data_IF_354982467399
#
_entry.id   IF_354982467399
#
_cell.length_a   1.000
_cell.length_b   1.000
_cell.length_c   1.000
_cell.angle_alpha   90.00
_cell.angle_beta   90.00
_cell.angle_gamma   90.00
#
_symmetry.space_group_name_H-M   'P 1'
#
loop_
_entity.id
_entity.type
_entity.pdbx_description
1 polymer ?
#
# COMPACT_ATOMS: atom_id res chain seq x y z
N UNK A 1 -45.05 -48.60 3.87
CA UNK A 1 -44.38 -47.13 2.97
C UNK A 1 -44.00 -46.53 3.83
N UNK A 2 -42.86 -46.99 4.74
CA UNK A 2 -43.33 -46.11 6.21
C UNK A 2 -41.62 -45.38 6.47
N UNK A 3 -40.62 -46.38 6.10
CA UNK A 3 -38.79 -46.02 6.39
C UNK A 3 -38.39 -45.36 5.26
N UNK A 4 -38.24 -45.28 4.17
CA UNK A 4 -38.20 -44.86 2.47
C UNK A 4 -38.15 -43.04 3.00
N UNK A 5 -39.15 -42.51 3.41
CA UNK A 5 -40.21 -41.34 3.53
C UNK A 5 -39.51 -40.30 3.80
N UNK A 6 -39.49 -41.06 5.40
CA UNK A 6 -38.80 -40.49 6.44
C UNK A 6 -37.16 -40.76 6.21
N UNK A 7 -36.26 -41.35 5.61
CA UNK A 7 -35.08 -40.87 5.43
C UNK A 7 -34.98 -39.64 4.73
N UNK A 8 -35.86 -39.70 3.64
CA UNK A 8 -35.61 -39.06 2.51
C UNK A 8 -36.18 -37.30 2.91
N UNK A 9 -37.44 -37.37 3.99
CA UNK A 9 -37.36 -35.99 4.38
C UNK A 9 -36.28 -35.81 5.61
N UNK A 10 -35.55 -36.42 6.16
CA UNK A 10 -34.75 -36.50 7.21
C UNK A 10 -33.38 -35.61 6.24
N UNK A 11 -33.38 -36.07 4.90
CA UNK A 11 -31.85 -35.69 4.11
C UNK A 11 -32.26 -34.47 3.43
N UNK A 12 -33.82 -34.03 3.23
CA UNK A 12 -33.90 -33.33 2.77
C UNK A 12 -33.92 -31.86 3.86
N UNK A 13 -33.99 -32.17 4.72
CA UNK A 13 -33.97 -31.18 5.85
C UNK A 13 -32.74 -30.74 6.28
N UNK A 14 -32.31 -32.07 6.24
CA UNK A 14 -30.08 -31.86 6.55
C UNK A 14 -29.83 -30.96 5.70
N UNK A 15 -30.00 -31.78 4.33
CA UNK A 15 -29.74 -30.66 2.99
C UNK A 15 -30.09 -28.96 3.10
N UNK A 16 -31.65 -28.66 3.47
CA UNK A 16 -31.89 -27.07 3.66
C UNK A 16 -31.17 -26.57 4.97
N UNK A 17 -30.70 -27.36 6.24
CA UNK A 17 -30.15 -26.73 6.98
C UNK A 17 -28.79 -26.20 7.02
N UNK A 18 -28.43 -26.73 6.06
CA UNK A 18 -26.94 -25.98 5.45
C UNK A 18 -26.56 -24.74 5.55
N UNK A 19 -27.98 -23.96 4.64
CA UNK A 19 -28.26 -22.79 4.49
C UNK A 19 -28.86 -21.84 5.67
N UNK A 20 -28.73 -21.96 6.44
CA UNK A 20 -29.66 -21.51 7.80
C UNK A 20 -28.60 -20.90 8.84
N UNK A 21 -27.45 -20.52 7.90
CA UNK A 21 -26.63 -19.35 8.76
C UNK A 21 -27.25 -18.52 8.55
N UNK A 22 -28.23 -18.05 9.93
CA UNK A 22 -28.91 -17.21 10.09
C UNK A 22 -27.85 -15.81 10.03
N UNK A 23 -26.93 -15.74 9.41
CA UNK A 23 -26.23 -14.03 9.34
C UNK A 23 -27.15 -12.97 9.18
N UNK A 24 -27.70 -12.11 10.54
CA UNK A 24 -28.22 -11.07 10.30
C UNK A 24 -27.49 -10.52 8.89
N UNK A 25 -28.38 -9.57 8.16
CA UNK A 25 -28.49 -8.63 6.97
C UNK A 25 -27.13 -7.90 7.44
N UNK A 26 -27.47 -7.27 8.83
CA UNK A 26 -26.52 -6.30 9.26
C UNK A 26 -24.85 -7.00 9.63
N UNK A 27 -24.90 -8.15 10.05
CA UNK A 27 -23.48 -9.00 10.25
C UNK A 27 -22.93 -9.28 8.75
N UNK A 28 -23.18 -9.24 7.20
CA UNK A 28 -23.07 -10.19 6.27
C UNK A 28 -22.23 -8.77 5.60
N UNK A 29 -23.00 -6.86 5.78
CA UNK A 29 -23.15 -6.12 5.29
C UNK A 29 -21.68 -5.58 5.99
N UNK A 30 -21.23 -5.76 7.64
CA UNK A 30 -20.08 -5.23 8.45
C UNK A 30 -19.08 -6.19 7.96
N UNK A 31 -19.34 -7.67 7.94
CA UNK A 31 -18.18 -8.67 7.33
C UNK A 31 -17.50 -7.81 5.92
N UNK A 32 -18.33 -7.48 5.10
CA UNK A 32 -18.03 -6.51 3.69
C UNK A 32 -17.30 -5.27 4.11
N UNK A 33 -17.50 -5.22 4.88
CA UNK A 33 -17.34 -3.51 5.14
C UNK A 33 -15.68 -3.78 5.88
N UNK A 34 -15.04 -4.59 6.89
CA UNK A 34 -14.23 -5.31 7.23
C UNK A 34 -13.08 -5.73 6.33
N UNK A 35 -13.53 -6.12 5.20
CA UNK A 35 -12.64 -7.08 4.22
C UNK A 35 -12.44 -5.74 3.51
N UNK A 36 -13.35 -4.74 3.07
CA UNK A 36 -13.06 -3.63 2.52
C UNK A 36 -11.94 -2.79 2.68
N UNK A 37 -11.97 -2.39 4.12
CA UNK A 37 -11.14 -1.50 5.21
C UNK A 37 -9.95 -2.06 5.07
N UNK A 38 -9.24 -3.47 5.42
CA UNK A 38 -8.09 -4.40 5.30
C UNK A 38 -8.09 -4.12 3.78
N UNK A 39 -8.48 -4.47 3.26
CA UNK A 39 -8.14 -4.38 1.63
C UNK A 39 -7.20 -2.94 1.19
N UNK A 40 -8.14 -1.90 1.55
CA UNK A 40 -7.66 -0.55 1.10
C UNK A 40 -6.45 0.08 1.86
N UNK A 41 -6.63 -0.49 3.48
CA UNK A 41 -5.73 -0.43 4.38
C UNK A 41 -3.66 -0.99 3.58
N UNK A 42 -4.08 -1.94 3.70
CA UNK A 42 -3.10 -2.82 2.92
C UNK A 42 -2.43 -2.15 1.59
N UNK A 43 -3.82 -1.68 0.60
CA UNK A 43 -3.05 -1.14 -0.91
C UNK A 43 -2.76 0.32 -0.24
N UNK A 44 -3.01 0.83 0.99
CA UNK A 44 -2.52 2.16 0.99
C UNK A 44 -1.27 2.44 1.83
N UNK A 45 -1.31 1.43 2.50
CA UNK A 45 0.05 1.25 3.05
C UNK A 45 1.39 1.23 2.14
N UNK A 46 1.55 0.38 1.20
CA UNK A 46 2.69 0.75 0.01
C UNK A 46 2.69 1.62 0.08
N UNK A 47 1.54 2.46 -0.52
CA UNK A 47 1.91 3.49 -1.58
C UNK A 47 2.43 4.46 -0.46
N UNK A 48 1.93 4.78 0.57
CA UNK A 48 2.10 5.42 1.93
C UNK A 48 3.53 4.97 2.06
N UNK A 49 4.03 4.23 2.51
CA UNK A 49 5.43 3.96 3.17
C UNK A 49 6.27 4.47 1.59
N UNK A 50 5.67 4.24 0.81
CA UNK A 50 6.65 4.66 -0.63
C UNK A 50 6.67 5.89 -1.25
N UNK A 51 6.05 7.10 0.15
CA UNK A 51 6.09 8.59 -0.17
C UNK A 51 6.88 9.16 1.39
N UNK A 52 6.77 8.36 2.39
CA UNK A 52 7.63 8.64 3.45
C UNK A 52 8.63 8.68 3.49
N UNK A 53 10.00 9.50 4.33
CA UNK A 53 11.14 9.67 3.84
C UNK A 53 11.55 8.30 4.05
N UNK A 54 12.64 7.80 3.46
CA UNK A 54 13.60 6.48 3.80
C UNK A 54 14.37 6.89 5.01
N UNK A 55 14.59 5.69 5.85
CA UNK A 55 15.23 5.88 7.51
C UNK A 55 16.64 6.23 6.83
N UNK A 56 16.73 7.25 7.59
CA UNK A 56 18.77 6.88 7.70
C UNK A 56 19.78 5.46 8.41
N UNK A 57 20.24 5.34 7.16
CA UNK A 57 20.95 4.35 7.54
C UNK A 57 22.04 4.64 9.06
N UNK A 58 21.62 3.70 10.11
CA UNK A 58 22.92 3.62 11.28
C UNK A 58 24.18 3.50 10.55
N UNK A 59 24.74 4.79 11.00
CA UNK A 59 26.45 4.52 10.14
C UNK A 59 26.62 3.16 10.74
N UNK A 60 27.06 2.31 9.50
CA UNK A 60 27.85 0.68 9.91
C UNK A 60 29.20 0.95 10.81
N UNK A 61 29.42 1.49 12.00
CA UNK A 61 30.23 1.56 12.77
C UNK A 61 29.90 0.38 13.16
N UNK A 62 31.07 -0.68 12.54
CA UNK A 62 31.93 -1.67 13.24
C UNK A 62 31.81 -1.32 14.61
N UNK A 63 31.28 -1.84 15.83
CA UNK A 63 31.68 -1.49 17.51
C UNK A 63 32.73 -1.70 17.23
N UNK A 64 34.23 -0.58 17.90
CA UNK A 64 35.57 -0.85 18.67
C UNK A 64 34.88 -1.62 20.07
N UNK A 65 35.67 -2.77 20.01
CA UNK A 65 35.79 -3.71 21.62
C UNK A 65 35.51 -2.65 22.52
N UNK A 66 34.28 -2.43 23.08
CA UNK A 66 33.85 -1.96 24.20
C UNK A 66 33.14 -0.99 24.05
N UNK A 67 32.35 -0.66 23.45
CA UNK A 67 31.54 0.18 23.32
C UNK A 67 30.00 -0.83 23.20
N UNK A 68 29.10 0.34 24.13
CA UNK A 68 27.52 -0.15 23.73
C UNK A 68 26.73 -0.81 22.50
N UNK A 69 26.05 -1.61 22.68
CA UNK A 69 25.32 -1.65 21.37
C UNK A 69 24.78 -0.22 20.63
N UNK A 70 25.28 -0.29 19.19
CA UNK A 70 24.31 0.74 18.76
C UNK A 70 22.93 1.09 18.79
N UNK A 71 22.73 2.08 19.44
CA UNK A 71 21.06 2.61 19.86
C UNK A 71 20.38 2.14 18.34
N UNK A 72 18.95 1.23 18.63
CA UNK A 72 18.59 1.14 17.65
C UNK A 72 17.98 2.01 16.84
N UNK A 73 18.24 2.73 15.04
CA UNK A 73 18.26 3.78 14.65
C UNK A 73 16.83 4.22 15.22
N UNK A 74 16.87 5.72 14.88
CA UNK A 74 15.37 6.08 15.72
C UNK A 74 14.49 6.08 14.12
N UNK A 75 13.24 5.45 14.24
CA UNK A 75 12.39 4.96 13.42
C UNK A 75 12.07 6.71 13.23
N UNK A 76 11.87 7.10 11.66
CA UNK A 76 11.08 8.41 11.49
C UNK A 76 9.51 8.23 11.18
N UNK A 77 9.33 8.15 12.39
CA UNK A 77 7.96 7.65 13.01
C UNK A 77 7.01 8.52 13.01
N UNK A 78 7.98 10.17 13.17
CA UNK A 78 7.05 11.61 13.64
C UNK A 78 6.37 12.12 12.16
N UNK A 79 6.23 11.14 11.21
CA UNK A 79 5.76 11.93 9.67
C UNK A 79 4.30 12.04 9.78
N UNK A 80 3.52 12.60 8.68
CA UNK A 80 1.98 13.39 8.93
C UNK A 80 1.60 11.74 7.82
N UNK A 81 2.64 11.06 7.01
CA UNK A 81 1.68 10.19 6.46
C UNK A 81 1.61 8.94 7.73
N UNK A 82 2.76 8.49 8.72
CA UNK A 82 2.14 7.41 9.25
C UNK A 82 1.29 7.95 10.65
N UNK A 83 0.72 9.36 10.86
CA UNK A 83 0.28 9.81 11.96
C UNK A 83 -1.68 9.38 10.85
N UNK A 84 -1.62 9.65 9.79
CA UNK A 84 -2.76 9.59 8.45
C UNK A 84 -3.01 8.21 9.01
N UNK A 85 -1.97 7.27 9.05
CA UNK A 85 -2.09 5.74 9.07
C UNK A 85 -2.53 5.22 10.23
N UNK A 86 -1.91 5.84 11.01
CA UNK A 86 -2.20 5.12 12.56
C UNK A 86 -3.75 5.37 12.60
N UNK A 87 -4.26 6.67 12.64
CA UNK A 87 -5.58 6.66 12.78
C UNK A 87 -6.24 6.17 12.26
N UNK A 88 -6.38 5.83 10.91
CA UNK A 88 -7.24 5.20 10.15
C UNK A 88 -7.42 3.46 10.71
N UNK A 89 -6.31 3.25 10.83
CA UNK A 89 -5.91 2.15 11.55
C UNK A 89 -6.53 1.77 13.09
N UNK A 90 -6.06 2.42 13.55
CA UNK A 90 -6.75 2.50 15.10
C UNK A 90 -8.30 2.56 15.26
N UNK A 91 -8.78 3.64 14.04
CA UNK A 91 -10.62 3.61 14.15
C UNK A 91 -11.40 2.46 13.43
N UNK A 92 -10.25 1.57 12.60
CA UNK A 92 -10.74 0.24 11.64
C UNK A 92 -10.18 -0.62 13.05
N UNK A 93 -9.05 -0.88 13.81
CA UNK A 93 -9.08 -1.87 14.64
C UNK A 93 -9.89 -1.87 15.63
N UNK A 94 -10.33 -0.76 16.17
CA UNK A 94 -11.87 -0.37 17.24
C UNK A 94 -13.07 -0.95 16.91
N UNK A 95 -13.57 -0.87 15.23
CA UNK A 95 -14.24 -0.94 14.46
C UNK A 95 -14.72 -2.42 15.06
N UNK A 96 -13.20 -3.55 14.87
CA UNK A 96 -13.00 -4.58 14.51
C UNK A 96 -13.30 -5.31 16.05
N UNK A 97 -12.79 -4.69 17.11
CA UNK A 97 -12.82 -5.06 18.17
C UNK A 97 -14.86 -5.36 18.75
N UNK A 98 -15.43 -3.61 18.75
CA UNK A 98 -16.78 -3.59 18.79
C UNK A 98 -17.62 -4.86 18.21
N UNK A 99 -17.22 -5.38 16.80
CA UNK A 99 -17.65 -6.29 15.88
C UNK A 99 -17.33 -7.60 16.45
N UNK A 100 -16.48 -7.60 17.41
CA UNK A 100 -16.44 -9.38 17.99
C UNK A 100 -16.93 -9.10 19.31
N UNK A 101 -17.17 -7.95 19.75
CA UNK A 101 -18.18 -8.00 21.00
C UNK A 101 -19.65 -7.80 21.09
N UNK A 102 -20.23 -8.06 19.27
CA UNK A 102 -21.14 -8.03 18.92
C UNK A 102 -22.10 -6.76 19.35
N UNK A 103 -21.24 -5.75 19.23
CA UNK A 103 -21.80 -4.36 18.95
C UNK A 103 -21.79 -3.77 17.91
N UNK A 104 -22.79 -4.22 17.00
CA UNK A 104 -22.92 -4.10 15.47
C UNK A 104 -23.18 -2.53 15.51
N UNK A 105 -23.87 -1.72 16.38
CA UNK A 105 -24.19 -0.15 15.47
C UNK A 105 -22.76 0.43 16.10
N UNK A 106 -22.01 0.17 17.17
CA UNK A 106 -21.10 0.98 17.68
C UNK A 106 -19.91 0.71 16.12
N UNK A 107 -19.52 -0.95 15.78
CA UNK A 107 -18.72 -1.40 14.89
C UNK A 107 -18.86 -0.63 13.57
N UNK A 108 -20.23 -0.33 13.09
CA UNK A 108 -20.54 -0.10 12.27
C UNK A 108 -19.99 1.48 11.84
N UNK A 109 -20.12 2.48 12.90
CA UNK A 109 -19.85 3.93 12.87
C UNK A 109 -18.52 3.87 13.08
N UNK A 110 -17.46 3.28 13.57
CA UNK A 110 -16.23 3.20 13.51
C UNK A 110 -15.52 2.25 12.25
N UNK A 111 -16.17 1.27 11.94
CA UNK A 111 -15.76 0.78 10.43
C UNK A 111 -16.05 1.93 9.14
N UNK A 112 -16.93 2.77 9.49
CA UNK A 112 -17.49 3.85 8.47
C UNK A 112 -16.74 4.89 8.68
N UNK A 113 -16.37 5.98 9.59
CA UNK A 113 -15.61 6.55 10.42
C UNK A 113 -13.81 6.11 9.94
N UNK A 114 -13.24 4.60 10.06
CA UNK A 114 -12.17 4.45 9.33
C UNK A 114 -12.43 4.66 7.42
N UNK A 115 -13.23 4.42 6.73
CA UNK A 115 -13.23 4.92 5.30
C UNK A 115 -13.40 6.22 5.39
N UNK A 116 -13.93 6.87 6.16
CA UNK A 116 -13.87 8.85 5.50
C UNK A 116 -12.63 8.69 6.30
N UNK A 117 -11.30 8.42 7.10
CA UNK A 117 -9.91 8.45 7.16
C UNK A 117 -9.58 8.20 6.02
N UNK A 118 -9.56 6.91 5.36
CA UNK A 118 -8.91 6.39 4.33
C UNK A 118 -9.74 7.34 3.03
N UNK A 119 -10.63 7.48 3.12
CA UNK A 119 -11.01 8.64 1.68
C UNK A 119 -9.73 9.78 1.50
N UNK A 120 -9.49 10.43 2.62
CA UNK A 120 -8.57 11.64 2.84
C UNK A 120 -7.12 10.92 2.52
N UNK A 121 -6.89 10.03 3.18
CA UNK A 121 -5.27 9.61 2.64
C UNK A 121 -5.35 8.79 1.06
N UNK A 122 -6.00 8.14 0.54
CA UNK A 122 -6.57 8.30 -0.80
C UNK A 122 -6.35 8.90 -1.70
N UNK A 123 -6.91 10.32 -1.33
CA UNK A 123 -6.97 11.49 -2.02
C UNK A 123 -5.71 12.24 -1.80
N UNK A 124 -5.12 12.10 -0.75
CA UNK A 124 -3.37 12.79 -1.00
C UNK A 124 -2.59 12.38 -1.52
N UNK A 125 -2.96 10.62 -1.43
CA UNK A 125 -1.76 9.76 -2.01
C UNK A 125 -1.51 9.77 -4.00
N UNK A 126 -3.06 9.92 -4.55
CA UNK A 126 -3.51 9.89 -6.09
C UNK A 126 -2.50 11.58 -6.07
N UNK A 127 -3.02 12.86 -5.49
CA UNK A 127 -2.53 13.79 -6.24
C UNK A 127 -1.04 13.97 -6.56
N UNK A 128 -0.04 13.30 -4.98
CA UNK A 128 1.40 12.77 -4.93
C UNK A 128 1.57 11.99 -6.60
N UNK A 129 0.56 10.94 -6.70
CA UNK A 129 1.18 9.83 -8.00
C UNK A 129 0.83 10.70 -9.31
N UNK A 130 -0.12 12.17 -8.88
CA UNK A 130 0.11 12.89 -10.53
C UNK A 130 0.85 13.54 -10.68
N UNK A 131 1.50 14.27 -9.60
CA UNK A 131 2.74 15.02 -9.49
C UNK A 131 3.61 14.36 -9.86
N UNK A 132 3.69 13.21 -9.08
CA UNK A 132 4.72 11.86 -9.90
C UNK A 132 5.30 11.54 -11.47
N UNK A 133 3.77 10.97 -11.45
CA UNK A 133 3.93 10.45 -13.05
C UNK A 133 3.65 12.26 -14.03
N UNK A 134 3.37 12.97 -13.76
CA UNK A 134 3.73 14.06 -14.51
C UNK A 134 5.07 14.41 -14.56
N UNK A 135 5.88 14.69 -13.95
CA UNK A 135 6.82 14.92 -13.68
C UNK A 135 8.01 14.21 -14.51
N UNK A 136 7.95 12.46 -14.33
CA UNK A 136 8.59 11.44 -14.95
C UNK A 136 8.39 11.72 -16.02
N UNK A 137 7.05 12.26 -16.54
CA UNK A 137 6.25 11.94 -18.57
C UNK A 137 7.20 13.09 -18.89
N UNK A 138 6.95 14.06 -18.57
CA UNK A 138 7.67 15.65 -18.85
C UNK A 138 9.02 15.70 -18.68
N UNK A 139 10.12 15.37 -18.39
CA UNK A 139 11.11 15.45 -18.20
C UNK A 139 11.26 14.14 -19.03
N UNK A 140 11.43 13.43 -19.56
CA UNK A 140 11.44 12.22 -20.16
C UNK A 140 11.02 12.48 -21.89
N UNK A 141 10.27 13.47 -21.78
CA UNK A 141 9.40 13.85 -23.03
C UNK A 141 10.47 13.89 -24.37
N UNK A 142 11.40 15.25 -23.66
CA UNK A 142 12.08 15.98 -24.33
C UNK A 142 13.05 14.72 -25.68
N UNK A 143 13.58 13.98 -24.14
CA UNK A 143 14.78 12.92 -24.79
C UNK A 143 13.80 11.92 -25.62
N UNK A 144 13.34 11.69 -25.53
CA UNK A 144 12.33 10.88 -26.65
C UNK A 144 12.02 11.16 -27.50
N UNK A 145 11.44 12.50 -27.78
CA UNK A 145 10.76 13.19 -29.14
C UNK A 145 11.99 13.01 -30.01
N UNK A 146 13.47 13.56 -29.40
CA UNK A 146 14.40 13.75 -30.14
C UNK A 146 15.36 12.54 -30.78
N UNK A 147 14.73 11.51 -30.01
CA UNK A 147 16.01 9.98 -29.96
C UNK A 147 14.87 9.60 -31.60
N UNK A 148 13.58 10.12 -31.99
CA UNK A 148 12.79 9.35 -33.52
C UNK A 148 12.30 8.39 -33.23
N UNK A 149 12.69 7.54 -31.86
CA UNK A 149 12.15 6.12 -32.32
C UNK A 149 10.88 6.34 -32.20
N UNK A 150 9.83 5.32 -32.82
CA UNK A 150 8.28 5.13 -33.13
C UNK A 150 7.84 4.46 -31.81
N UNK A 151 8.42 3.39 -31.03
CA UNK A 151 8.17 2.85 -30.38
C UNK A 151 8.05 3.15 -28.82
N UNK A 152 9.64 4.18 -28.75
CA UNK A 152 9.53 4.93 -27.66
C UNK A 152 8.60 6.03 -27.27
N UNK A 153 7.68 6.56 -28.61
CA UNK A 153 7.21 8.22 -28.62
C UNK A 153 5.70 7.43 -28.27
N UNK A 154 5.59 5.94 -28.94
CA UNK A 154 3.85 5.30 -28.86
C UNK A 154 3.82 4.88 -27.03
N UNK A 155 4.82 4.54 -26.25
CA UNK A 155 4.92 4.64 -25.17
C UNK A 155 4.83 5.45 -23.98
N UNK A 156 5.19 6.83 -24.59
CA UNK A 156 4.87 8.05 -23.98
C UNK A 156 3.50 8.65 -24.15
N UNK A 157 3.41 8.09 -25.26
CA UNK A 157 1.54 8.52 -25.79
C UNK A 157 0.24 7.95 -24.54
N UNK A 158 0.90 6.57 -24.62
CA UNK A 158 -0.02 5.40 -23.57
C UNK A 158 0.27 5.97 -22.39
N UNK A 159 1.34 6.56 -21.98
CA UNK A 159 1.85 7.46 -20.50
C UNK A 159 1.27 8.77 -19.84
N UNK A 160 0.98 9.42 -20.82
CA UNK A 160 -0.02 10.67 -20.76
C UNK A 160 -1.67 10.45 -20.99
N UNK A 161 -1.83 9.38 -22.05
CA UNK A 161 -3.16 8.94 -22.01
C UNK A 161 -3.49 7.94 -20.41
N UNK A 162 -2.78 7.52 -20.04
CA UNK A 162 -2.75 7.09 -18.66
C UNK A 162 -3.09 8.13 -17.81
N UNK A 163 -2.07 8.85 -17.47
CA UNK A 163 -2.04 9.82 -16.57
C UNK A 163 -3.28 11.11 -16.65
N UNK A 164 -3.76 11.32 -17.82
CA UNK A 164 -5.01 12.12 -18.19
C UNK A 164 -6.49 11.35 -17.23
N UNK A 165 -6.44 9.77 -18.16
CA UNK A 165 -7.17 9.20 -17.65
C UNK A 165 -7.18 9.08 -15.93
N UNK A 166 -6.48 9.36 -15.38
CA UNK A 166 -5.87 9.39 -13.37
C UNK A 166 -6.64 10.45 -13.60
N UNK A 167 -6.32 11.77 -13.79
CA UNK A 167 -6.44 12.91 -13.77
C UNK A 167 -8.11 12.90 -13.27
N UNK A 168 -8.67 12.14 -14.76
CA UNK A 168 -10.69 12.33 -14.60
C UNK A 168 -11.00 11.44 -13.89
N UNK A 169 -10.13 10.21 -13.04
CA UNK A 169 -10.69 9.73 -11.85
C UNK A 169 -11.05 10.58 -10.47
N UNK A 170 -9.50 11.00 -10.19
CA UNK A 170 -9.57 11.63 -9.31
C UNK A 170 -10.48 12.86 -9.38
N UNK A 171 -10.54 13.90 -10.44
CA UNK A 171 -11.73 15.26 -10.26
C UNK A 171 -13.28 14.30 -10.41
N UNK A 172 -13.58 12.89 -10.53
CA UNK A 172 -14.97 12.50 -10.88
C UNK A 172 -14.92 11.80 -9.47
N UNK A 173 -13.55 11.79 -8.34
CA UNK A 173 -13.76 11.43 -6.86
C UNK A 173 -13.74 12.55 -6.53
N UNK A 174 -13.42 13.80 -6.85
CA UNK A 174 -13.97 15.25 -5.77
C UNK A 174 -15.25 15.65 -5.91
N UNK A 175 -15.39 15.70 -7.38
CA UNK A 175 -16.68 16.25 -7.13
C UNK A 175 -17.88 14.92 -6.70
N UNK A 176 -17.51 13.58 -6.37
CA UNK A 176 -19.02 13.16 -5.98
C UNK A 176 -19.18 13.23 -4.48
N UNK A 177 -20.31 12.83 -3.73
CA UNK A 177 -21.12 12.91 -2.47
C UNK A 177 -20.02 12.68 -1.65
N UNK A 178 -19.87 13.53 -0.15
CA UNK A 178 -18.63 13.47 0.74
C UNK A 178 -18.68 12.33 1.56
N UNK A 179 -20.13 12.06 1.09
CA UNK A 179 -20.48 10.44 2.54
C UNK A 179 -19.77 9.13 1.06
N UNK A 180 -20.33 9.38 0.17
CA UNK A 180 -19.53 8.17 -1.14
C UNK A 180 -18.45 7.40 -0.79
N UNK A 181 -17.86 7.24 0.24
CA UNK A 181 -16.60 7.11 0.20
C UNK A 181 -16.31 5.40 -0.07
N UNK A 182 -17.29 4.45 -0.29
CA UNK A 182 -16.92 3.12 -0.96
C UNK A 182 -16.63 3.43 -2.45
N UNK A 183 -17.05 3.95 -3.21
CA UNK A 183 -17.43 4.74 -4.66
C UNK A 183 -16.02 5.81 -4.64
N UNK A 184 -15.57 6.45 -4.01
CA UNK A 184 -14.67 7.17 -3.96
C UNK A 184 -13.16 6.63 -3.82
N UNK A 185 -13.55 5.35 -2.86
CA UNK A 185 -11.94 4.58 -2.37
C UNK A 185 -11.94 3.82 -3.34
N UNK A 186 -12.61 3.20 -4.52
CA UNK A 186 -12.58 2.65 -5.82
C UNK A 186 -12.04 3.62 -6.76
N UNK A 187 -12.23 4.82 -7.08
CA UNK A 187 -11.85 5.52 -8.25
C UNK A 187 -10.53 6.02 -7.87
N UNK A 188 -10.40 6.47 -6.46
CA UNK A 188 -8.88 6.58 -6.39
C UNK A 188 -7.72 5.40 -6.31
N UNK A 189 -8.11 4.20 -5.82
CA UNK A 189 -7.47 3.27 -6.36
C UNK A 189 -7.18 2.64 -7.51
N UNK A 190 -8.27 2.81 -8.29
CA UNK A 190 -8.07 2.62 -9.43
C UNK A 190 -7.64 3.70 -10.63
N UNK A 191 -7.25 4.98 -9.99
CA UNK A 191 -6.64 5.87 -10.40
C UNK A 191 -5.13 6.32 -10.02
N UNK A 192 -4.36 5.51 -8.86
CA UNK A 192 -3.22 4.92 -8.58
C UNK A 192 -2.67 3.96 -9.46
N UNK A 193 -3.70 2.53 -9.59
CA UNK A 193 -3.42 1.97 -10.58
C UNK A 193 -3.24 1.81 -11.87
N UNK A 194 -3.84 3.32 -12.15
CA UNK A 194 -3.52 3.83 -13.70
C UNK A 194 -2.12 4.89 -13.72
N UNK A 195 -2.04 5.44 -12.88
CA UNK A 195 -0.99 6.05 -12.56
C UNK A 195 0.80 5.39 -12.03
N UNK A 196 0.50 4.30 -11.22
CA UNK A 196 1.92 3.15 -11.50
C UNK A 196 1.51 2.76 -13.19
N UNK A 197 1.00 2.70 -13.78
CA UNK A 197 1.10 2.14 -15.18
C UNK A 197 1.69 3.32 -15.74
N UNK A 198 0.93 4.27 -15.94
CA UNK A 198 1.47 6.08 -16.74
C UNK A 198 3.06 5.59 -16.62
N UNK A 199 3.51 6.00 -15.11
CA UNK A 199 5.44 5.92 -14.48
C UNK A 199 5.89 4.16 -14.94
N UNK A 200 5.18 3.25 -15.31
CA UNK A 200 5.97 2.25 -16.14
C UNK A 200 5.99 2.43 -17.74
N UNK A 201 5.51 2.64 -18.30
CA UNK A 201 5.24 3.67 -19.99
C UNK A 201 6.41 4.20 -19.57
N UNK A 202 6.26 5.19 -18.83
CA UNK A 202 7.73 6.61 -19.01
C UNK A 202 8.78 5.49 -18.79
N UNK A 203 9.00 4.63 -18.15
CA UNK A 203 10.31 4.29 -17.59
C UNK A 203 10.68 3.36 -18.97
N UNK A 204 9.69 2.12 -19.12
CA UNK A 204 10.07 1.83 -20.53
C UNK A 204 10.12 2.36 -21.66
N UNK A 205 9.88 3.98 -22.02
CA UNK A 205 9.92 4.64 -22.95
C UNK A 205 11.23 5.40 -22.87
N UNK A 206 11.54 5.46 -21.70
CA UNK A 206 12.94 6.04 -21.39
C UNK A 206 13.97 4.83 -21.59
N UNK A 207 14.39 3.99 -21.55
CA UNK A 207 15.08 2.51 -21.51
C UNK A 207 15.03 2.36 -23.36
N UNK A 208 14.05 1.96 -23.68
CA UNK A 208 13.42 2.04 -25.54
C UNK A 208 14.37 3.38 -26.23
N UNK A 209 14.65 4.73 -25.50
CA UNK A 209 15.31 5.06 -26.30
C UNK A 209 16.63 5.83 -26.58
N UNK A 210 16.86 5.46 -25.28
CA UNK A 210 18.47 5.24 -24.89
C UNK A 210 19.28 3.66 -25.52
N UNK A 211 18.13 2.47 -25.83
CA UNK A 211 18.21 1.40 -26.19
C UNK A 211 19.28 1.66 -27.78
N UNK A 212 20.41 1.13 -28.33
CA UNK A 212 21.10 1.52 -29.28
C UNK A 212 19.58 0.32 -30.18
N UNK A 213 20.04 0.99 -31.73
CA UNK A 213 19.20 -0.29 -32.99
C UNK A 213 19.21 -1.43 -32.42
N UNK A 214 20.91 -1.50 -32.42
CA UNK A 214 21.11 -3.02 -32.41
C UNK A 214 21.00 -4.25 -31.62
N UNK A 215 20.42 -3.07 -29.89
CA UNK A 215 20.25 -4.45 -29.11
C UNK A 215 18.82 -4.28 -29.40
N UNK A 216 17.96 -4.09 -29.68
CA UNK A 216 16.14 -4.14 -30.03
C UNK A 216 15.76 -4.96 -30.50
N UNK A 217 14.86 -5.59 -29.88
CA UNK A 217 14.24 -7.28 -29.81
C UNK A 217 13.85 -7.05 -32.16
N UNK A 218 13.76 -6.00 -32.29
CA UNK A 218 12.90 -5.83 -33.70
C UNK A 218 14.05 -5.50 -34.84
N UNK A 219 15.59 -5.98 -34.14
CA UNK A 219 16.65 -5.68 -35.63
C UNK A 219 17.75 -6.60 -35.14
N UNK A 220 17.26 -7.66 -34.05
CA UNK A 220 17.99 -8.55 -33.59
C UNK A 220 17.83 -9.87 -34.48
N UNK A 221 18.77 -10.33 -35.41
CA UNK A 221 18.43 -11.56 -35.86
C UNK A 221 18.64 -13.14 -35.31
N UNK A 222 17.99 -13.43 -34.87
CA UNK A 222 17.58 -14.92 -33.34
C UNK A 222 18.20 -16.24 -33.89
N UNK A 223 18.76 -16.33 -33.57
CA UNK A 223 19.22 -18.38 -34.00
C UNK A 223 18.71 -19.62 -33.43
N UNK A 224 18.63 -20.44 -33.57
CA UNK A 224 18.03 -21.38 -32.71
C UNK A 224 18.15 -21.97 -31.27
N UNK A 225 19.59 -21.35 -31.25
CA UNK A 225 20.11 -20.99 -29.35
C UNK A 225 19.19 -19.99 -28.79
N UNK A 226 19.29 -18.89 -29.43
CA UNK A 226 19.03 -17.89 -28.79
C UNK A 226 17.33 -17.61 -28.48
N UNK A 227 16.73 -18.91 -29.21
CA UNK A 227 15.48 -18.98 -29.22
C UNK A 227 14.79 -19.99 -27.77
N UNK A 228 16.10 -20.76 -27.93
CA UNK A 228 15.95 -21.77 -26.35
C UNK A 228 16.48 -20.91 -25.24
N UNK A 229 16.89 -19.88 -25.01
CA UNK A 229 17.60 -18.83 -24.19
C UNK A 229 16.66 -17.81 -24.10
N UNK A 230 15.96 -17.11 -25.04
CA UNK A 230 14.30 -16.72 -25.18
C UNK A 230 13.34 -16.87 -24.01
N UNK A 231 13.11 -18.44 -24.46
CA UNK A 231 12.27 -19.13 -23.92
C UNK A 231 12.56 -19.14 -22.14
N UNK A 232 13.76 -19.13 -21.71
CA UNK A 232 14.31 -19.42 -20.34
C UNK A 232 13.95 -17.68 -19.73
N UNK A 233 14.01 -16.72 -20.65
CA UNK A 233 14.34 -15.37 -20.22
C UNK A 233 12.66 -15.21 -19.78
N UNK A 234 11.60 -15.64 -21.01
CA UNK A 234 10.28 -15.61 -20.98
C UNK A 234 10.16 -16.24 -19.46
N UNK A 235 10.86 -17.22 -18.67
CA UNK A 235 9.84 -17.46 -17.43
C UNK A 235 10.74 -16.21 -16.16
N UNK A 236 11.21 -15.71 -16.87
CA UNK A 236 11.58 -14.46 -15.41
C UNK A 236 10.41 -13.62 -15.52
N UNK A 237 10.29 -12.82 -14.26
CA UNK A 237 9.05 -11.84 -14.25
C UNK A 237 9.84 -10.28 -14.47
N UNK A 238 8.73 -10.08 -15.49
CA UNK A 238 8.58 -8.59 -16.01
C UNK A 238 9.09 -7.78 -15.08
N UNK A 239 8.84 -7.74 -13.54
CA UNK A 239 9.70 -6.51 -12.63
C UNK A 239 10.79 -7.12 -12.16
N UNK A 240 11.80 -8.28 -12.70
CA UNK A 240 13.09 -8.25 -12.50
C UNK A 240 13.45 -7.62 -13.73
N UNK A 241 13.36 -8.06 -15.13
CA UNK A 241 14.03 -7.50 -16.08
C UNK A 241 14.12 -6.54 -16.16
N UNK A 242 12.83 -5.70 -16.68
CA UNK A 242 12.81 -4.60 -16.57
C UNK A 242 13.78 -3.67 -14.81
N UNK A 243 14.15 -3.92 -14.03
CA UNK A 243 14.74 -3.73 -13.14
C UNK A 243 16.55 -3.87 -13.23
N UNK A 244 16.59 -4.89 -13.51
CA UNK A 244 18.06 -5.61 -13.74
C UNK A 244 18.17 -4.39 -15.22
N UNK A 245 17.50 -4.06 -15.95
CA UNK A 245 17.88 -3.00 -17.14
C UNK A 245 18.64 -1.74 -16.58
N UNK A 246 17.18 -1.23 -15.77
CA UNK A 246 17.67 0.23 -15.10
C UNK A 246 18.86 -0.17 -14.59
N UNK A 247 19.05 -0.62 -14.02
CA UNK A 247 20.33 -0.98 -13.23
C UNK A 247 21.84 -1.35 -13.84
N UNK A 248 21.96 -1.70 -15.51
CA UNK A 248 22.59 -1.56 -16.28
C UNK A 248 22.64 -0.66 -17.07
N UNK A 249 21.81 0.10 -16.96
CA UNK A 249 21.69 1.91 -17.93
C UNK A 249 22.08 2.79 -16.78
N UNK A 250 21.75 2.52 -15.75
CA UNK A 250 22.41 3.57 -14.96
C UNK A 250 23.74 3.42 -14.46
N UNK A 251 24.20 1.86 -14.26
CA UNK A 251 25.64 1.43 -13.76
C UNK A 251 26.91 1.78 -15.05
N UNK A 252 26.03 1.89 -16.24
CA UNK A 252 26.71 2.26 -17.96
C UNK A 252 26.18 3.80 -18.31
N UNK A 253 25.76 4.73 -17.65
CA UNK A 253 25.90 6.06 -17.41
C UNK A 253 25.16 6.72 -18.34
N UNK A 254 24.33 5.84 -18.94
CA UNK A 254 23.00 5.46 -20.27
C UNK A 254 21.80 6.32 -19.99
N UNK A 255 21.51 6.21 -18.43
CA UNK A 255 20.49 6.97 -17.64
C UNK A 255 20.54 7.40 -16.46
N UNK A 256 20.12 8.48 -16.15
CA UNK A 256 20.33 9.33 -14.61
C UNK A 256 19.52 8.17 -13.71
N UNK A 257 19.84 8.40 -12.54
CA UNK A 257 19.32 7.67 -11.61
C UNK A 257 18.20 8.61 -11.31
N UNK A 258 18.36 9.58 -10.74
CA UNK A 258 17.52 10.48 -10.24
C UNK A 258 16.89 11.45 -11.45
N UNK A 259 15.78 12.01 -11.45
CA UNK A 259 15.08 12.67 -12.83
C UNK A 259 14.53 13.83 -11.57
N UNK A 260 14.96 15.11 -11.69
CA UNK A 260 14.36 15.91 -11.31
C UNK A 260 13.11 16.70 -12.35
N UNK A 261 11.75 17.34 -11.74
CA UNK A 261 10.60 17.98 -11.72
C UNK A 261 11.21 18.90 -12.89
N UNK A 262 10.34 19.26 -14.15
CA UNK A 262 10.45 19.89 -15.12
C UNK A 262 9.61 20.92 -14.21
N UNK A 263 11.06 22.39 -14.43
CA UNK A 263 9.64 23.63 -13.49
C UNK A 263 9.65 24.18 -11.82
N UNK A 264 10.17 22.80 -11.45
CA UNK A 264 10.48 23.01 -10.15
C UNK A 264 11.54 22.34 -9.73
N UNK A 265 12.83 23.35 -9.61
CA UNK A 265 14.06 22.69 -8.95
C UNK A 265 13.93 22.27 -7.68
N UNK A 266 13.17 22.86 -6.80
CA UNK A 266 12.87 22.62 -4.88
C UNK A 266 12.38 21.21 -4.63
N UNK A 267 11.83 20.73 -5.83
CA UNK A 267 11.04 19.15 -5.87
C UNK A 267 12.02 18.05 -5.91
N UNK A 268 11.71 17.21 -4.93
CA UNK A 268 12.82 16.24 -4.36
C UNK A 268 12.81 15.26 -6.11
N UNK A 269 13.83 15.05 -6.05
CA UNK A 269 14.22 14.36 -7.07
C UNK A 269 13.47 12.82 -7.03
N UNK A 270 12.84 12.36 -8.06
CA UNK A 270 12.67 10.92 -8.53
C UNK A 270 13.52 10.02 -8.80
N UNK A 271 14.31 9.06 -7.90
CA UNK A 271 14.49 7.94 -8.00
C UNK A 271 13.98 6.44 -8.61
N UNK A 272 14.44 6.29 -9.66
CA UNK A 272 13.81 5.47 -11.24
C UNK A 272 13.52 4.09 -10.22
N UNK A 273 14.21 4.15 -9.87
CA UNK A 273 14.44 2.56 -8.94
C UNK A 273 13.30 2.23 -7.86
N UNK A 274 13.58 3.34 -7.24
CA UNK A 274 12.26 3.06 -6.00
C UNK A 274 10.73 3.52 -6.59
N UNK A 275 10.69 4.68 -7.93
CA UNK A 275 9.58 4.57 -8.79
C UNK A 275 9.09 3.25 -9.15
N UNK A 276 9.89 2.56 -9.76
CA UNK A 276 10.04 1.02 -10.34
C UNK A 276 9.13 -0.27 -9.28
N UNK A 277 10.07 -0.08 -8.70
CA UNK A 277 9.18 -0.99 -6.60
C UNK A 277 8.23 -0.74 -6.66
N UNK A 278 7.45 0.72 -6.68
CA UNK A 278 6.25 0.99 -6.40
C UNK A 278 5.11 0.98 -7.50
N UNK A 279 5.78 0.77 -8.56
CA UNK A 279 4.85 0.42 -9.74
C UNK A 279 3.94 -0.92 -9.56
N UNK A 280 4.64 -1.78 -8.96
CA UNK A 280 4.44 -3.59 -8.76
C UNK A 280 4.09 -3.27 -7.23
N UNK A 281 4.12 -2.51 -6.62
CA UNK A 281 3.24 -2.35 -5.06
C UNK A 281 4.33 -3.22 -4.28
N UNK A 282 5.66 -2.97 -4.61
CA UNK A 282 6.70 -3.08 -3.53
C UNK A 282 6.98 -1.90 -2.68
N UNK A 283 7.08 -1.89 -1.16
CA UNK A 283 8.03 -0.87 -0.13
C UNK A 283 9.47 -1.27 -0.45
N UNK A 284 9.65 -0.33 -0.88
CA UNK A 284 11.21 0.00 -1.09
C UNK A 284 12.14 -0.04 -0.08
N UNK A 285 12.92 -1.17 -0.23
CA UNK A 285 14.10 -1.48 0.57
C UNK A 285 14.78 -0.76 1.49
N UNK A 286 14.78 0.68 1.75
CA UNK A 286 15.15 1.61 2.86
C UNK A 286 13.60 2.16 3.34
N UNK A 287 12.70 2.18 3.56
CA UNK A 287 11.54 2.40 3.84
C UNK A 287 10.54 1.84 4.19
N UNK A 288 10.15 2.22 5.92
CA UNK A 288 9.63 1.19 6.63
C UNK A 288 8.08 0.54 6.34
N UNK A 289 7.30 -0.28 6.67
CA UNK A 289 6.38 -0.44 6.27
C UNK A 289 5.60 -0.05 7.39
N UNK A 290 5.03 1.03 7.56
CA UNK A 290 3.95 1.82 8.09
C UNK A 290 2.93 1.02 8.76
N UNK A 291 2.07 0.37 8.24
CA UNK A 291 1.00 -0.62 9.02
C UNK A 291 1.50 -1.35 10.08
N UNK A 292 3.09 -2.21 9.76
CA UNK A 292 3.02 -2.41 10.28
C UNK A 292 4.16 -1.88 12.01
N UNK A 293 4.13 -0.85 11.60
CA UNK A 293 4.88 0.07 12.98
C UNK A 293 3.31 0.48 13.78
N UNK A 294 2.55 1.01 12.88
CA UNK A 294 1.22 1.30 13.89
C UNK A 294 0.42 0.52 14.06
N UNK A 295 0.49 -0.81 14.13
CA UNK A 295 0.06 -2.19 14.48
C UNK A 295 0.49 -2.39 16.03
N UNK A 296 2.06 -2.29 16.01
CA UNK A 296 2.81 -2.18 17.80
C UNK A 296 2.72 -1.58 18.09
N UNK A 297 2.42 -0.17 17.49
CA UNK A 297 2.04 1.61 18.80
C UNK A 297 0.74 1.01 19.18
N UNK A 298 -0.32 0.63 18.24
CA UNK A 298 -1.57 0.09 18.91
C UNK A 298 -1.79 -1.01 19.53
N UNK A 299 -0.99 -1.99 19.67
CA UNK A 299 -1.02 -3.10 19.99
C UNK A 299 -0.29 -2.80 21.93
N UNK A 300 0.60 -1.92 22.31
CA UNK A 300 1.50 -1.03 22.74
C UNK A 300 0.30 -0.56 24.00
N UNK A 301 0.18 0.50 23.06
CA UNK A 301 -0.84 1.19 23.88
C UNK A 301 -2.52 0.42 24.27
N UNK A 302 -3.03 0.40 23.33
CA UNK A 302 -4.23 -0.62 24.24
C UNK A 302 -3.92 -2.20 24.83
N UNK A 303 -2.91 -2.48 24.96
CA UNK A 303 -2.53 -3.74 26.03
C UNK A 303 -2.00 -2.95 27.12
N UNK A 304 -1.51 -2.13 27.43
CA UNK A 304 -0.68 -1.21 28.67
C UNK A 304 -2.29 -0.78 29.14
N UNK A 305 -3.21 -0.29 28.39
CA UNK A 305 -4.42 -0.16 28.61
C UNK A 305 -5.97 -1.25 29.76
N UNK A 306 -5.34 -2.43 29.24
CA UNK A 306 -5.57 -3.68 30.06
C UNK A 306 -5.07 -4.07 31.20
N UNK A 307 -3.71 -3.72 31.70
CA UNK A 307 -2.99 -3.96 32.54
C UNK A 307 -3.02 -2.63 33.54
N UNK A 308 -4.45 -2.42 34.28
CA UNK A 308 -4.65 -1.97 35.80
C UNK A 308 -4.99 -3.55 35.57
N UNK A 309 -4.23 -4.42 36.30
CA UNK A 309 -4.61 -5.32 37.28
C UNK A 309 -4.94 -4.32 38.77
N UNK A 310 -6.20 -4.99 38.92
CA UNK A 310 -7.15 -4.24 40.15
C UNK A 310 -6.10 -4.53 41.42
N UNK A 311 -5.75 -3.45 42.18
CA UNK A 311 -4.56 -3.11 42.69
C UNK A 311 -4.63 -4.62 43.62
N UNK A 312 -3.64 -4.84 44.17
CA UNK A 312 -3.18 -5.93 45.16
C UNK A 312 -3.99 -5.80 46.20
N UNK A 313 -5.46 -6.44 46.98
CA UNK A 313 -5.16 -6.11 47.91
C UNK A 313 -4.49 -6.13 49.05
N UNK A 314 -4.05 -5.20 50.05
CA UNK A 314 -3.55 -5.46 50.99
C UNK A 314 -4.25 -6.06 52.27
N UNK A 315 -3.75 -7.29 53.04
CA UNK A 315 -4.33 -8.08 53.69
C UNK A 315 -3.97 -7.25 55.43
N UNK A 316 -5.25 -6.50 55.87
CA UNK A 316 -4.45 -6.21 57.27
C UNK A 316 -4.06 -7.10 57.98
N UNK A 317 -3.34 -7.53 59.32
CA UNK A 317 -2.95 -8.65 60.44
C UNK A 317 -4.21 -9.50 60.65
N UNK A 318 -5.49 -9.35 60.41
CA UNK A 318 -6.79 -9.87 60.71
C UNK A 318 -6.96 -10.54 59.43
N UNK A 319 -6.72 -10.66 58.50
CA UNK A 319 -6.60 -11.33 56.93
C UNK A 319 -8.09 -10.78 56.44
N UNK A 320 -8.21 -9.37 56.94
CA UNK A 320 -9.48 -8.64 55.88
C UNK A 320 -8.72 -8.22 54.90
N UNK A 321 -8.86 -8.02 53.43
CA UNK A 321 -8.69 -7.31 52.29
C UNK A 321 -8.81 -5.81 52.10
N UNK A 322 -7.82 -4.89 51.69
CA UNK A 322 -8.21 -3.48 51.79
C UNK A 322 -7.90 -2.90 50.62
N UNK A 323 -9.03 -2.15 50.01
CA UNK A 323 -8.51 -2.02 48.57
C UNK A 323 -7.83 -0.33 48.35
N UNK A 324 -6.86 0.14 47.97
CA UNK A 324 -6.76 1.37 47.90
C UNK A 324 -7.65 2.28 46.71
N UNK A 325 -8.30 3.11 47.39
CA UNK A 325 -9.46 4.25 46.99
C UNK A 325 -8.90 4.74 45.46
N UNK A 326 -9.33 4.46 44.16
CA UNK A 326 -8.44 5.14 42.93
C UNK A 326 -8.91 6.98 43.72
N UNK A 327 -7.85 7.83 43.49
CA UNK A 327 -7.81 8.78 43.77
C UNK A 327 -8.63 9.75 42.54
N UNK A 328 -9.59 10.59 42.82
CA UNK A 328 -10.35 10.81 41.71
C UNK A 328 -9.63 11.63 40.64
N UNK A 329 -9.67 11.23 39.09
CA UNK A 329 -8.91 12.38 38.33
C UNK A 329 -9.43 13.57 38.06
N UNK A 330 -8.28 14.69 38.16
CA UNK A 330 -8.35 15.93 38.06
C UNK A 330 -8.46 16.24 36.14
#
# INVERSE_FOLDING_TARGET
>A
MGKWKFILLIALSSLHISHLNAVSPEQTNLGILIFENKENINFINVALSNLAPPQEEAATVTPAPGQPAPEPAKKNLENDYFKLLKAANQTDFSGNMWYLQSNYTYAFRQLRGAQGELKNIFEVVIQKYIEDARSLLESAAPSIIRSNDNSSKALLRLGFRDLRSAEDLYTTGLNSSPHQFRYKLTLYKEGILTLRRAKRFAILAMIYSKTPDEDKPEYQYRSNEDLKEARNEEKQRNYEKVRDTLINFIENKRMERTVAPPGNPDAKPLDLLEQHDDNYGFITSKRLDLLQEANLQIKETEGAKRESVPPVPKFDEQGKATYPEEAPKK
#
